data_IF_221504640208
#
_entry.id   IF_221504640208
#
_cell.length_a   1.000
_cell.length_b   1.000
_cell.length_c   1.000
_cell.angle_alpha   90.00
_cell.angle_beta   90.00
_cell.angle_gamma   90.00
#
_symmetry.space_group_name_H-M   'P 1'
#
loop_
_entity.id
_entity.type
_entity.pdbx_description
1 polymer ?
#
# COMPACT_ATOMS: atom_id res chain seq x y z
N UNK A 1 7.98 28.47 -1.98
CA UNK A 1 8.10 27.52 -3.07
C UNK A 1 8.53 26.10 -2.98
N UNK A 2 7.79 25.26 -2.97
CA UNK A 2 7.72 23.69 -2.36
C UNK A 2 8.84 22.93 -3.52
N UNK A 3 9.50 22.35 -3.25
CA UNK A 3 9.92 20.98 -3.80
C UNK A 3 9.06 20.44 -4.49
N UNK A 4 7.54 20.10 -3.91
CA UNK A 4 6.83 19.71 -5.17
C UNK A 4 6.76 20.67 -6.41
N UNK A 5 6.51 21.97 -5.65
CA UNK A 5 6.24 22.91 -7.24
C UNK A 5 7.17 23.14 -7.94
N UNK A 6 8.70 23.05 -7.27
CA UNK A 6 9.86 23.18 -8.22
C UNK A 6 9.83 21.48 -9.44
N UNK A 7 9.36 20.39 -8.98
CA UNK A 7 9.55 19.40 -9.27
C UNK A 7 8.46 19.46 -10.56
N UNK A 8 7.45 20.25 -10.61
CA UNK A 8 6.48 20.46 -11.75
C UNK A 8 6.63 21.49 -12.56
N UNK A 9 7.97 22.35 -12.31
CA UNK A 9 8.74 23.05 -13.08
C UNK A 9 9.05 22.49 -14.38
N UNK A 10 9.23 23.35 -15.79
CA UNK A 10 9.27 22.25 -16.85
C UNK A 10 10.67 22.48 -17.03
N UNK A 11 11.47 23.89 -16.39
CA UNK A 11 12.73 24.66 -16.39
C UNK A 11 13.85 23.54 -15.38
N UNK A 12 12.83 22.79 -14.46
CA UNK A 12 13.83 22.15 -13.35
C UNK A 12 14.06 20.35 -14.37
N UNK A 13 12.80 20.22 -14.79
CA UNK A 13 12.94 18.90 -15.89
C UNK A 13 13.68 18.87 -16.65
N UNK A 14 13.85 19.79 -17.36
CA UNK A 14 14.83 20.09 -18.48
C UNK A 14 16.31 20.10 -18.01
N UNK A 15 16.59 20.82 -16.97
CA UNK A 15 17.80 21.00 -16.11
C UNK A 15 18.47 19.71 -15.84
N UNK A 16 17.39 18.77 -15.08
CA UNK A 16 18.19 17.40 -14.37
C UNK A 16 18.05 16.55 -15.77
N UNK A 17 17.51 16.53 -16.92
CA UNK A 17 17.61 15.94 -17.97
C UNK A 17 18.81 15.93 -18.05
N UNK A 18 19.42 17.08 -18.43
CA UNK A 18 20.67 17.79 -19.04
C UNK A 18 21.95 17.01 -17.92
N UNK A 19 21.69 16.78 -16.94
CA UNK A 19 22.74 16.35 -15.88
C UNK A 19 22.72 15.04 -15.54
N UNK A 20 21.71 14.44 -15.98
CA UNK A 20 20.90 12.59 -16.25
C UNK A 20 20.85 12.67 -14.66
N UNK A 21 20.29 13.82 -13.77
CA UNK A 21 19.74 13.64 -12.73
C UNK A 21 18.03 13.43 -12.57
N UNK A 22 18.08 13.02 -11.63
CA UNK A 22 16.08 12.98 -11.15
C UNK A 22 15.64 13.50 -10.13
N UNK A 23 15.00 14.17 -9.86
CA UNK A 23 13.94 14.35 -8.65
C UNK A 23 13.75 13.09 -7.82
N UNK A 24 13.94 12.20 -6.85
CA UNK A 24 13.39 11.35 -6.19
C UNK A 24 12.28 12.02 -5.05
N UNK A 25 11.24 11.18 -5.36
CA UNK A 25 10.09 11.46 -3.97
C UNK A 25 10.88 11.32 -2.66
N UNK A 26 10.32 12.19 -1.97
CA UNK A 26 10.69 12.55 -1.04
C UNK A 26 9.47 12.53 0.22
N UNK A 27 8.93 11.49 0.91
CA UNK A 27 8.06 11.39 1.83
C UNK A 27 7.75 12.42 3.06
N UNK A 28 8.45 13.57 2.93
CA UNK A 28 8.72 14.47 4.32
C UNK A 28 8.66 15.66 3.51
N UNK A 29 8.61 17.08 4.46
CA UNK A 29 8.11 17.99 4.02
C UNK A 29 9.85 18.30 4.20
N UNK A 30 10.07 19.38 3.93
CA UNK A 30 11.45 20.06 2.84
C UNK A 30 12.53 20.05 4.30
N UNK A 31 11.87 20.31 5.78
CA UNK A 31 12.65 20.78 6.87
C UNK A 31 13.05 19.58 7.72
N UNK A 32 12.76 18.45 7.15
CA UNK A 32 13.07 17.12 7.89
C UNK A 32 13.97 16.62 6.88
N UNK A 33 15.06 16.20 7.07
CA UNK A 33 15.88 15.84 6.78
C UNK A 33 17.07 14.20 7.22
N UNK A 34 17.11 14.59 8.37
CA UNK A 34 17.42 13.70 9.54
C UNK A 34 17.03 11.80 9.47
N UNK A 35 16.52 11.31 8.43
CA UNK A 35 14.99 10.21 8.50
C UNK A 35 15.91 9.01 8.34
N UNK A 36 15.76 8.05 9.14
CA UNK A 36 16.15 6.94 9.19
C UNK A 36 14.39 5.67 8.91
N UNK A 37 14.86 4.35 8.21
CA UNK A 37 13.62 3.62 8.30
C UNK A 37 13.81 3.07 9.40
N UNK A 38 12.43 2.43 10.55
CA UNK A 38 12.40 1.65 11.37
C UNK A 38 12.56 0.19 11.11
N UNK A 39 12.11 -0.32 10.54
CA UNK A 39 11.77 -1.39 9.87
C UNK A 39 10.42 -1.95 9.29
N UNK A 40 10.34 -3.28 8.76
CA UNK A 40 9.37 -3.08 7.56
C UNK A 40 8.20 -4.23 8.27
N UNK A 41 6.96 -4.34 7.67
CA UNK A 41 5.51 -4.97 7.84
C UNK A 41 5.58 -6.23 7.32
N UNK A 42 5.24 -7.58 7.87
CA UNK A 42 4.77 -8.89 7.17
C UNK A 42 3.00 -8.84 7.16
N UNK A 43 2.37 -9.47 5.86
CA UNK A 43 1.50 -9.55 5.78
C UNK A 43 0.64 -8.53 4.78
N UNK A 44 0.53 -7.06 5.05
CA UNK A 44 -0.35 -6.10 3.94
C UNK A 44 0.84 -5.86 2.83
N UNK A 45 0.42 -6.72 1.87
CA UNK A 45 1.16 -6.53 0.46
C UNK A 45 0.80 -4.62 -0.40
N UNK A 46 2.14 -4.28 -0.40
CA UNK A 46 2.02 -2.70 -1.25
C UNK A 46 1.63 -2.49 -2.27
N UNK A 47 1.40 -3.30 -2.71
CA UNK A 47 0.81 -3.13 -4.17
C UNK A 47 -0.89 -2.98 -3.24
N UNK A 48 -1.31 -3.62 -2.50
CA UNK A 48 -2.88 -3.69 -2.13
C UNK A 48 -3.61 -2.42 -1.51
N UNK A 49 -3.11 -1.63 -1.23
CA UNK A 49 -3.22 -0.13 -0.63
C UNK A 49 -2.53 1.15 -0.82
N UNK A 50 -2.46 2.02 -0.96
CA UNK A 50 -1.37 3.29 -0.53
C UNK A 50 -0.97 3.18 0.86
N UNK A 51 0.95 4.01 0.72
CA UNK A 51 1.54 3.91 1.56
C UNK A 51 0.75 4.99 2.71
N UNK A 52 -0.06 5.90 2.59
CA UNK A 52 -0.94 6.50 3.06
C UNK A 52 -2.25 5.94 3.83
N UNK A 53 -2.91 4.98 2.78
CA UNK A 53 -3.68 4.24 3.88
C UNK A 53 -3.13 2.88 4.85
N UNK A 54 -2.43 2.99 4.56
CA UNK A 54 -1.20 1.99 5.04
C UNK A 54 -0.59 2.76 6.81
N UNK A 55 -0.65 3.87 6.70
CA UNK A 55 0.19 5.16 7.90
C UNK A 55 -1.21 5.33 8.83
N UNK A 56 -2.08 5.67 7.74
CA UNK A 56 -3.51 5.60 8.28
C UNK A 56 -4.11 4.26 9.71
N UNK A 57 -4.14 3.39 8.58
CA UNK A 57 -4.04 1.52 9.74
C UNK A 57 -3.40 1.82 10.47
N UNK A 58 -1.63 2.03 10.51
CA UNK A 58 -1.05 1.71 11.72
C UNK A 58 -0.94 2.55 12.87
N UNK A 59 -1.35 3.90 12.35
CA UNK A 59 -1.83 4.65 13.69
C UNK A 59 -3.17 4.38 14.03
N UNK A 60 -3.97 4.04 13.62
CA UNK A 60 -5.39 3.61 14.40
C UNK A 60 -4.85 2.24 15.34
N UNK A 61 -4.21 1.23 14.68
CA UNK A 61 -4.02 0.72 15.26
C UNK A 61 -2.78 0.31 16.43
N UNK A 62 -1.62 1.13 16.23
CA UNK A 62 -1.00 2.13 17.98
C UNK A 62 -1.96 2.66 18.73
N UNK A 63 -2.86 3.50 18.33
CA UNK A 63 -3.63 4.26 19.17
C UNK A 63 -4.42 3.44 19.63
N UNK A 64 -5.63 2.36 19.47
CA UNK A 64 -6.04 1.36 20.26
C UNK A 64 -5.22 -0.03 20.81
N UNK A 65 -4.36 -0.17 20.83
CA UNK A 65 -3.14 -1.43 21.06
C UNK A 65 -2.57 -0.40 22.10
N UNK A 66 -1.53 0.41 22.11
CA UNK A 66 -1.01 1.05 22.88
C UNK A 66 -1.50 1.97 23.88
N UNK A 67 -2.91 2.25 23.28
CA UNK A 67 -3.95 3.41 24.23
C UNK A 67 -3.25 3.95 24.26
N UNK A 68 -2.26 4.87 23.27
CA UNK A 68 -1.91 5.79 23.35
C UNK A 68 -2.64 7.67 22.77
N UNK A 69 -2.25 8.12 23.30
CA UNK A 69 -2.99 9.48 22.58
C UNK A 69 -2.34 9.73 21.32
N UNK A 70 -2.94 10.11 20.16
CA UNK A 70 -2.18 10.52 18.48
C UNK A 70 -1.13 11.19 19.11
N UNK A 71 -1.09 12.41 19.34
CA UNK A 71 -0.21 13.59 19.78
C UNK A 71 0.87 13.09 20.03
N UNK A 72 1.29 11.70 21.14
CA UNK A 72 2.23 11.08 21.65
C UNK A 72 3.07 10.64 20.58
N UNK A 73 2.35 10.37 19.92
CA UNK A 73 3.29 9.50 18.93
C UNK A 73 3.86 10.18 18.00
N UNK A 74 5.15 9.64 17.62
CA UNK A 74 6.24 10.32 16.87
C UNK A 74 5.55 10.62 15.37
N UNK A 75 5.48 12.37 14.31
CA UNK A 75 5.48 11.86 13.24
C UNK A 75 6.40 10.68 12.62
N UNK A 76 5.40 10.09 11.70
CA UNK A 76 6.54 9.00 10.39
C UNK A 76 5.76 9.26 9.00
N UNK A 77 6.29 8.50 8.39
CA UNK A 77 5.64 8.13 6.73
C UNK A 77 6.03 6.92 6.78
N UNK A 78 4.84 6.91 6.12
CA UNK A 78 5.04 5.12 5.58
C UNK A 78 5.78 5.30 4.16
N UNK A 79 6.75 4.32 3.76
CA UNK A 79 7.71 4.37 2.05
C UNK A 79 7.18 2.82 1.79
N UNK A 80 6.75 2.60 0.38
CA UNK A 80 7.58 1.22 0.37
C UNK A 80 8.68 0.69 -0.31
N UNK A 81 9.23 0.24 0.08
CA UNK A 81 11.04 -0.39 -0.17
C UNK A 81 11.16 -2.08 -0.45
N UNK A 82 12.11 -2.39 -1.08
CA UNK A 82 12.17 -3.43 -1.14
C UNK A 82 13.29 -3.62 -0.36
N UNK A 83 13.04 -4.80 0.57
CA UNK A 83 13.92 -5.35 1.73
C UNK A 83 14.21 -6.84 1.36
N UNK A 84 15.49 -7.18 1.68
CA UNK A 84 16.12 -8.49 0.95
C UNK A 84 17.16 -8.95 2.13
N UNK A 85 17.49 -9.84 1.91
CA UNK A 85 18.48 -10.63 3.41
C UNK A 85 18.75 -11.99 2.54
N UNK A 86 20.29 -12.01 3.30
CA UNK A 86 20.81 -13.40 2.77
C UNK A 86 20.84 -14.14 3.41
N UNK A 87 20.08 -15.55 2.82
CA UNK A 87 19.48 -16.91 3.96
C UNK A 87 20.57 -17.27 4.50
N UNK A 88 20.28 -17.67 5.59
CA UNK A 88 21.43 -18.64 5.94
C UNK A 88 22.30 -19.62 5.44
N UNK A 89 23.36 -20.05 5.50
CA UNK A 89 23.59 -21.22 4.68
C UNK A 89 23.09 -21.52 3.20
N UNK A 90 23.28 -20.28 2.63
CA UNK A 90 22.83 -20.40 0.95
C UNK A 90 23.72 -18.49 0.26
N UNK A 91 24.44 -18.21 -0.55
CA UNK A 91 24.81 -17.17 -1.25
C UNK A 91 23.23 -16.56 -1.60
N UNK A 92 22.27 -17.27 -1.70
CA UNK A 92 21.06 -16.79 -2.36
C UNK A 92 20.48 -15.56 -1.61
N UNK A 93 20.34 -14.58 -2.05
CA UNK A 93 19.41 -13.31 -1.88
C UNK A 93 17.94 -13.37 -2.00
N UNK A 94 17.39 -12.85 -1.17
CA UNK A 94 15.85 -12.90 -1.03
C UNK A 94 15.41 -11.71 -1.27
N UNK A 95 14.35 -10.96 -1.60
CA UNK A 95 13.90 -9.91 -1.31
C UNK A 95 12.46 -9.97 -1.44
N UNK A 96 11.25 -8.75 -1.39
CA UNK A 96 10.26 -8.68 -1.50
C UNK A 96 9.93 -7.15 -1.16
N UNK A 97 8.94 -6.78 -1.89
CA UNK A 97 8.39 -5.73 -1.41
C UNK A 97 7.23 -5.69 0.14
N UNK A 98 7.87 -4.46 0.85
CA UNK A 98 7.08 -4.17 2.08
C UNK A 98 6.83 -2.74 2.12
N UNK A 99 5.80 -2.44 3.25
CA UNK A 99 5.44 -1.06 3.65
C UNK A 99 7.02 -1.15 4.93
N UNK A 100 7.56 -0.01 4.86
CA UNK A 100 8.58 0.41 5.73
C UNK A 100 7.97 1.70 6.49
N UNK A 101 8.37 2.05 7.79
CA UNK A 101 8.03 3.04 8.40
C UNK A 101 9.49 4.09 8.67
N UNK A 102 9.47 5.04 7.81
CA UNK A 102 10.30 6.00 8.07
C UNK A 102 10.03 6.77 9.45
N UNK A 103 11.18 7.39 9.95
CA UNK A 103 10.63 8.33 10.93
C UNK A 103 12.42 9.36 10.94
N UNK A 104 12.20 10.89 11.67
CA UNK A 104 13.16 11.63 12.28
C UNK A 104 14.29 10.32 13.10
N UNK A 105 15.40 10.49 13.33
CA UNK A 105 16.36 9.83 13.72
C UNK A 105 16.13 10.34 15.42
N UNK A 106 15.53 11.20 15.56
CA UNK A 106 15.92 11.83 17.04
C UNK A 106 14.35 11.01 17.86
N UNK A 107 13.86 10.71 16.74
CA UNK A 107 12.63 10.29 17.62
C UNK A 107 12.54 8.51 17.26
N UNK A 108 13.19 7.82 16.72
CA UNK A 108 13.52 6.73 16.33
C UNK A 108 13.36 5.64 17.45
N UNK A 109 13.90 5.46 18.22
CA UNK A 109 13.78 4.82 19.55
C UNK A 109 12.51 4.75 20.33
N UNK A 110 12.00 5.57 20.43
CA UNK A 110 10.71 6.22 20.96
C UNK A 110 9.70 5.21 20.34
N UNK A 111 10.01 5.66 18.71
CA UNK A 111 8.63 5.27 17.99
C UNK A 111 8.53 4.04 17.51
N UNK A 112 10.30 2.87 17.51
CA UNK A 112 10.43 1.84 17.72
C UNK A 112 10.17 0.79 18.93
N UNK A 113 10.07 1.35 19.52
CA UNK A 113 9.36 0.63 21.01
C UNK A 113 7.75 0.66 21.29
N UNK A 114 7.44 1.91 20.61
CA UNK A 114 5.68 1.84 20.35
C UNK A 114 5.40 0.69 19.66
N UNK A 115 6.19 0.22 17.97
CA UNK A 115 5.42 -0.39 17.57
C UNK A 115 5.50 -1.65 17.86
N UNK A 116 7.18 -2.05 18.52
CA UNK A 116 7.43 -3.18 18.92
C UNK A 116 5.98 -3.54 19.58
N UNK A 117 5.85 -2.60 20.65
CA UNK A 117 4.46 -3.01 21.83
C UNK A 117 3.18 -3.13 20.99
N UNK A 118 2.61 -2.64 20.22
CA UNK A 118 1.32 -2.53 19.36
C UNK A 118 1.42 -3.70 18.04
N UNK A 119 2.66 -3.76 17.93
CA UNK A 119 2.40 -5.39 16.87
C UNK A 119 3.25 -6.43 17.16
N UNK A 120 2.64 -7.32 18.24
CA UNK A 120 3.42 -8.35 18.80
C UNK A 120 2.84 -9.77 18.32
N UNK A 121 3.85 -10.84 18.03
CA UNK A 121 3.03 -11.72 17.07
C UNK A 121 1.85 -12.50 17.74
N UNK A 122 1.41 -12.00 18.64
CA UNK A 122 -0.52 -12.35 18.90
C UNK A 122 -0.96 -12.12 18.56
N UNK A 123 -1.09 -10.71 17.77
CA UNK A 123 -1.94 -10.13 17.21
C UNK A 123 -2.19 -10.21 15.64
N UNK A 124 -1.48 -11.40 15.40
CA UNK A 124 -2.09 -11.99 13.87
C UNK A 124 -1.68 -11.31 12.52
N UNK A 125 -2.86 -10.33 12.34
CA UNK A 125 -3.11 -9.76 11.38
C UNK A 125 -1.94 -9.04 11.05
N UNK A 126 -1.10 -8.38 11.53
CA UNK A 126 0.07 -7.61 11.35
C UNK A 126 1.41 -7.52 12.39
N UNK A 127 2.77 -7.64 11.58
CA UNK A 127 3.88 -7.89 12.62
C UNK A 127 4.35 -7.56 12.13
N UNK A 128 5.01 -5.79 13.25
CA UNK A 128 6.36 -5.32 12.73
C UNK A 128 7.81 -5.73 13.01
N UNK A 129 8.24 -5.61 11.41
CA UNK A 129 10.29 -6.30 12.44
C UNK A 129 11.13 -5.45 11.65
N UNK A 130 12.18 -4.85 12.88
CA UNK A 130 13.14 -3.96 12.84
C UNK A 130 14.28 -4.13 12.26
N UNK A 131 14.95 -3.25 11.65
CA UNK A 131 15.84 -3.39 10.74
C UNK A 131 17.20 -3.89 11.73
N UNK A 132 17.29 -3.67 13.16
CA UNK A 132 18.34 -3.79 13.84
C UNK A 132 18.12 -5.42 13.81
N UNK A 133 17.09 -5.79 13.67
CA UNK A 133 17.04 -7.11 13.72
C UNK A 133 17.69 -7.94 12.30
N UNK A 134 18.38 -7.13 11.35
CA UNK A 134 19.08 -8.03 10.54
C UNK A 134 20.70 -8.60 10.75
N UNK A 135 21.07 -7.92 12.19
CA UNK A 135 22.12 -7.85 12.34
C UNK A 135 22.50 -8.96 13.77
N UNK A 136 21.13 -8.39 14.68
CA UNK A 136 20.97 -8.88 15.94
C UNK A 136 20.48 -10.45 15.96
N UNK A 137 19.62 -10.47 15.01
CA UNK A 137 18.57 -12.00 14.86
C UNK A 137 18.91 -12.66 13.40
N UNK A 138 19.66 -12.73 12.36
CA UNK A 138 19.94 -12.63 11.40
C UNK A 138 19.08 -13.74 10.29
N UNK A 139 18.91 -15.01 11.17
CA UNK A 139 18.21 -15.86 10.83
C UNK A 139 16.61 -15.52 10.90
N UNK A 140 16.36 -14.89 11.51
CA UNK A 140 14.76 -14.71 11.44
C UNK A 140 14.21 -13.53 11.41
N UNK A 141 15.16 -12.58 11.13
CA UNK A 141 14.94 -11.23 10.08
C UNK A 141 14.98 -12.09 8.21
N UNK A 142 16.00 -13.10 8.49
CA UNK A 142 15.82 -13.45 6.84
C UNK A 142 14.38 -14.32 6.28
N UNK A 143 13.89 -15.31 7.70
CA UNK A 143 12.81 -16.30 7.82
C UNK A 143 11.33 -14.79 7.76
N UNK A 144 11.28 -13.56 7.83
CA UNK A 144 10.83 -13.29 7.79
C UNK A 144 10.41 -12.40 6.46
N UNK A 145 11.56 -12.02 5.59
CA UNK A 145 11.16 -11.53 4.13
C UNK A 145 11.52 -12.76 2.97
N UNK A 146 11.47 -14.12 3.86
CA UNK A 146 10.61 -15.23 3.07
C UNK A 146 9.78 -15.59 3.04
N UNK A 147 8.75 -15.07 4.70
CA UNK A 147 7.77 -15.06 4.59
C UNK A 147 6.74 -14.38 3.85
N UNK A 148 7.29 -13.00 3.60
CA UNK A 148 6.83 -11.60 2.95
C UNK A 148 6.64 -12.11 1.56
N UNK A 149 8.28 -12.58 1.18
CA UNK A 149 7.84 -12.78 -0.45
C UNK A 149 7.29 -14.15 -1.11
N UNK A 150 7.00 -15.45 0.07
CA UNK A 150 6.18 -16.15 -0.05
C UNK A 150 4.53 -15.68 -0.31
N UNK A 151 4.36 -14.57 0.71
CA UNK A 151 2.64 -14.23 0.87
C UNK A 151 2.61 -13.53 -0.38
N UNK A 152 3.83 -12.82 -0.68
CA UNK A 152 3.47 -11.97 -2.02
C UNK A 152 3.50 -12.54 -3.65
N UNK A 153 4.16 -14.01 -3.54
CA UNK A 153 4.31 -14.41 -4.24
C UNK A 153 2.58 -15.28 -4.23
N UNK A 154 1.82 -15.83 -3.11
CA UNK A 154 1.03 -16.38 -3.38
C UNK A 154 -0.32 -15.65 -3.52
N UNK A 155 -0.37 -14.27 -3.53
CA UNK A 155 -1.57 -13.38 -4.07
C UNK A 155 -1.41 -12.05 -5.09
N UNK A 156 -2.20 -11.91 -5.46
CA UNK A 156 -2.68 -10.97 -6.58
C UNK A 156 -4.21 -10.04 -6.01
N UNK A 157 -3.78 -9.23 -7.05
CA UNK A 157 -4.33 -7.75 -7.06
C UNK A 157 -5.05 -7.96 -8.94
N UNK A 158 -6.46 -7.75 -8.43
CA UNK A 158 -7.01 -7.02 -9.59
C UNK A 158 -8.00 -5.55 -9.37
N UNK A 159 -6.95 -4.50 -9.89
CA UNK A 159 -7.00 -3.49 -9.71
C UNK A 159 -8.35 -3.15 -10.71
N UNK A 160 -9.33 -2.41 -10.63
CA UNK A 160 -10.70 -1.50 -10.79
C UNK A 160 -10.62 -0.33 -11.04
N UNK A 161 -10.74 -0.07 -12.16
CA UNK A 161 -10.49 1.73 -12.30
C UNK A 161 -11.70 2.44 -12.85
N UNK A 162 -12.19 3.66 -12.13
CA UNK A 162 -13.24 4.40 -13.77
C UNK A 162 -14.03 4.10 -12.17
N UNK A 163 -14.53 3.69 -11.23
CA UNK A 163 -15.69 3.58 -10.11
C UNK A 163 -15.53 4.09 -9.32
N UNK A 164 -16.24 5.04 -8.89
CA UNK A 164 -16.28 5.50 -7.80
C UNK A 164 -16.50 4.82 -6.29
N UNK A 165 -15.29 4.92 -5.71
CA UNK A 165 -15.88 4.05 -3.99
C UNK A 165 -16.80 4.20 -3.55
N UNK A 166 -17.71 3.27 -3.04
CA UNK A 166 -19.00 3.70 -2.25
C UNK A 166 -18.83 1.97 -1.30
N UNK A 167 -19.31 2.07 -0.19
CA UNK A 167 -19.32 0.87 0.41
C UNK A 167 -19.80 0.17 0.55
N UNK A 168 -21.76 0.44 -0.10
CA UNK A 168 -22.45 -1.09 -0.48
C UNK A 168 -21.95 -1.40 -1.86
N UNK A 169 -20.95 -0.84 -2.68
CA UNK A 169 -20.70 -1.32 -3.41
C UNK A 169 -19.49 -2.56 -3.48
N UNK A 170 -18.65 -1.87 -2.33
CA UNK A 170 -17.26 -2.90 -2.17
C UNK A 170 -18.01 -3.96 -1.38
N UNK A 171 -19.42 -4.29 -0.75
CA UNK A 171 -20.50 -5.62 -0.18
C UNK A 171 -20.37 -6.38 -1.78
N UNK A 172 -21.19 -5.45 -2.61
CA UNK A 172 -21.66 -6.18 -3.91
C UNK A 172 -20.20 -6.84 -4.36
N UNK A 173 -19.44 -6.36 -4.46
CA UNK A 173 -18.09 -7.09 -4.92
C UNK A 173 -17.49 -8.45 -4.37
N UNK A 174 -17.42 -8.49 -3.15
CA UNK A 174 -17.21 -9.93 -2.56
C UNK A 174 -18.16 -10.64 -2.46
N UNK A 175 -19.49 -10.16 -2.74
CA UNK A 175 -20.79 -10.84 -3.08
C UNK A 175 -20.34 -11.90 -4.34
N UNK A 176 -20.63 -11.03 -5.08
CA UNK A 176 -20.95 -11.56 -6.61
C UNK A 176 -19.58 -12.23 -7.32
N UNK A 177 -18.26 -11.67 -6.27
CA UNK A 177 -17.25 -12.60 -7.01
C UNK A 177 -16.29 -13.39 -5.71
N UNK A 178 -17.07 -14.40 -5.27
CA UNK A 178 -16.23 -15.44 -4.35
C UNK A 178 -14.78 -15.52 -4.13
N UNK A 179 -14.09 -15.33 -5.29
CA UNK A 179 -12.16 -15.58 -5.20
C UNK A 179 -11.51 -13.99 -4.79
N UNK A 180 -12.76 -13.16 -4.62
CA UNK A 180 -12.42 -11.68 -3.63
C UNK A 180 -12.15 -12.23 -2.39
N UNK A 181 -11.27 -12.05 -1.86
CA UNK A 181 -10.98 -12.12 -0.19
C UNK A 181 -10.80 -11.01 0.65
N UNK A 182 -11.06 -9.98 -0.29
CA UNK A 182 -10.87 -8.29 0.50
C UNK A 182 -11.13 -7.17 -0.73
N UNK A 183 -11.45 -6.32 -0.49
CA UNK A 183 -12.44 -5.08 -1.44
C UNK A 183 -11.20 -4.16 -0.40
N UNK A 184 -10.90 -3.39 -1.47
CA UNK A 184 -10.30 -2.05 -0.61
C UNK A 184 -10.50 -1.02 -1.38
N UNK A 185 -10.73 0.17 -1.40
CA UNK A 185 -11.24 1.47 -2.15
C UNK A 185 -9.83 2.54 -1.87
N UNK A 186 -10.28 3.08 -2.97
CA UNK A 186 -8.99 4.28 -3.41
C UNK A 186 -10.12 5.50 -4.04
N UNK A 187 -10.48 6.43 -3.18
CA UNK A 187 -11.30 7.72 -3.40
C UNK A 187 -10.84 8.85 -4.42
N UNK A 188 -9.23 8.69 -4.93
CA UNK A 188 -8.89 9.50 -5.38
C UNK A 188 -7.59 8.50 -6.27
N UNK A 189 -7.78 8.52 -7.71
CA UNK A 189 -7.19 8.60 -8.65
C UNK A 189 -7.24 9.62 -9.66
N UNK A 190 -6.17 9.74 -10.35
CA UNK A 190 -5.68 10.83 -11.59
C UNK A 190 -6.58 10.85 -12.65
N UNK A 191 -7.74 9.55 -12.72
CA UNK A 191 -8.75 9.70 -14.07
C UNK A 191 -9.79 10.27 -13.73
N UNK A 192 -10.36 11.04 -15.03
CA UNK A 192 -11.48 12.08 -14.55
C UNK A 192 -12.88 11.04 -14.78
N UNK A 193 -13.77 11.77 -14.34
CA UNK A 193 -15.39 12.05 -14.93
C UNK A 193 -15.35 12.59 -15.75
N UNK A 194 -16.49 12.66 -16.65
CA UNK A 194 -16.95 13.19 -17.32
C UNK A 194 -17.72 14.83 -17.20
N UNK A 195 -17.49 15.16 -15.60
CA UNK A 195 -17.95 16.31 -15.19
C UNK A 195 -16.40 16.80 -14.32
N UNK A 196 -15.52 16.42 -14.90
CA UNK A 196 -13.60 16.79 -13.92
C UNK A 196 -13.69 16.15 -12.99
N UNK A 197 -14.66 15.38 -12.64
CA UNK A 197 -14.16 14.75 -10.97
C UNK A 197 -13.16 13.47 -10.63
N UNK A 198 -12.14 13.17 -10.25
CA UNK A 198 -11.84 12.22 -10.07
C UNK A 198 -12.65 10.98 -9.64
N UNK A 199 -12.16 9.88 -10.41
CA UNK A 199 -12.42 8.45 -10.53
C UNK A 199 -12.09 7.54 -9.31
N UNK A 200 -12.23 7.02 -8.56
CA UNK A 200 -11.55 6.35 -7.33
C UNK A 200 -10.98 4.52 -8.26
N UNK A 201 -10.71 3.84 -7.82
CA UNK A 201 -10.00 2.55 -7.42
C UNK A 201 -10.61 1.73 -6.51
N UNK A 202 -10.95 0.22 -7.31
CA UNK A 202 -11.01 -0.82 -6.24
C UNK A 202 -9.67 -1.88 -6.56
N UNK A 203 -8.90 -2.07 -5.24
CA UNK A 203 -7.71 -2.82 -5.13
C UNK A 203 -8.54 -4.57 -4.76
N UNK A 204 -9.04 -5.60 -5.99
CA UNK A 204 -9.70 -6.90 -5.29
C UNK A 204 -8.51 -7.92 -5.17
N UNK A 205 -8.05 -8.24 -3.56
CA UNK A 205 -7.50 -9.50 -3.30
C UNK A 205 -7.77 -10.63 -3.57
N UNK A 206 -7.17 -11.15 -4.24
CA UNK A 206 -7.22 -13.23 -4.38
C UNK A 206 -6.16 -13.89 -4.42
N UNK A 207 -6.21 -14.94 -4.05
CA UNK A 207 -4.68 -16.27 -4.43
C UNK A 207 -4.87 -16.10 -6.06
N UNK A 208 -3.57 -16.31 -6.19
CA UNK A 208 -2.63 -16.77 -7.60
C UNK A 208 -3.41 -17.92 -8.12
N UNK A 209 -3.80 -18.72 -7.50
CA UNK A 209 -4.67 -19.80 -8.47
C UNK A 209 -6.07 -19.00 -8.90
N UNK A 210 -6.55 -18.33 -8.33
CA UNK A 210 -8.12 -18.09 -8.43
C UNK A 210 -7.95 -16.58 -9.60
N UNK A 211 -7.02 -15.70 -9.77
CA UNK A 211 -6.90 -14.70 -10.49
C UNK A 211 -7.17 -14.95 -11.90
N UNK A 212 -6.86 -15.83 -12.68
CA UNK A 212 -7.44 -16.38 -13.66
C UNK A 212 -8.81 -16.38 -14.08
N UNK A 213 -9.37 -17.32 -12.82
CA UNK A 213 -10.82 -16.97 -13.29
C UNK A 213 -11.82 -16.14 -13.07
N UNK A 214 -11.41 -15.28 -12.21
CA UNK A 214 -11.55 -13.95 -11.19
C UNK A 214 -11.61 -12.73 -12.75
N UNK A 215 -10.59 -12.48 -13.43
CA UNK A 215 -10.19 -11.70 -14.04
C UNK A 215 -11.30 -11.80 -15.31
N UNK A 216 -11.59 -13.43 -15.83
CA UNK A 216 -12.91 -13.85 -16.86
C UNK A 216 -14.02 -13.43 -16.49
N UNK A 217 -14.46 -13.81 -15.08
CA UNK A 217 -15.64 -13.32 -14.18
C UNK A 217 -16.03 -11.59 -14.19
N UNK A 218 -14.71 -10.50 -13.98
CA UNK A 218 -15.09 -9.17 -13.72
C UNK A 218 -14.87 -9.07 -15.54
N UNK A 219 -14.34 -9.42 -16.28
CA UNK A 219 -14.86 -8.78 -17.66
C UNK A 219 -15.62 -8.93 -18.31
N UNK A 220 -16.52 -10.21 -18.09
CA UNK A 220 -18.01 -10.95 -18.49
C UNK A 220 -18.67 -10.15 -17.29
N UNK A 221 -18.94 -9.95 -16.28
CA UNK A 221 -20.32 -9.44 -15.57
C UNK A 221 -20.36 -7.94 -14.58
N UNK A 222 -18.32 -7.35 -14.62
CA UNK A 222 -18.82 -6.44 -13.58
C UNK A 222 -19.27 -5.39 -14.49
N UNK A 223 -19.63 -4.75 -15.66
CA UNK A 223 -20.62 -3.89 -16.10
C UNK A 223 -21.65 -3.72 -15.63
N UNK A 224 -22.97 -5.47 -15.88
CA UNK A 224 -23.59 -5.77 -15.51
C UNK A 224 -23.85 -5.58 -13.99
N UNK A 225 -23.14 -6.01 -13.23
CA UNK A 225 -23.24 -6.09 -11.62
C UNK A 225 -23.41 -4.59 -11.34
N UNK A 226 -22.34 -3.44 -11.56
CA UNK A 226 -22.42 -2.13 -11.64
C UNK A 226 -23.73 -1.48 -11.87
N UNK A 227 -24.32 -1.58 -12.97
CA UNK A 227 -25.32 -0.92 -13.61
C UNK A 227 -26.87 -1.21 -12.46
N UNK A 228 -26.52 -2.71 -12.49
CA UNK A 228 -27.88 -3.07 -11.35
C UNK A 228 -27.73 -2.47 -10.14
N UNK A 229 -26.37 -2.32 -9.93
CA UNK A 229 -26.03 -1.44 -8.29
C UNK A 229 -26.80 -0.18 -8.56
N UNK A 230 -26.48 0.67 -9.61
CA UNK A 230 -26.64 2.13 -9.69
C UNK A 230 -28.45 2.19 -9.72
N UNK A 231 -29.12 1.23 -10.73
CA UNK A 231 -30.51 1.24 -10.73
C UNK A 231 -31.12 0.94 -9.23
N UNK A 232 -30.20 0.18 -8.48
CA UNK A 232 -31.12 0.17 -6.97
C UNK A 232 -30.74 1.44 -6.30
N UNK A 233 -29.62 1.75 -6.09
CA UNK A 233 -29.13 3.05 -5.45
C UNK A 233 -29.54 4.59 -6.04
N UNK A 234 -30.33 4.85 -7.12
CA UNK A 234 -30.52 5.69 -7.53
C UNK A 234 -29.28 6.97 -8.33
N UNK A 235 -27.99 6.23 -8.18
CA UNK A 235 -26.47 7.28 -8.89
C UNK A 235 -26.74 6.72 -9.40
N UNK A 236 -26.43 7.75 -10.83
CA UNK A 236 -26.04 7.90 -12.24
C UNK A 236 -24.56 6.72 -12.24
N UNK A 237 -24.41 5.60 -13.35
CA UNK A 237 -23.49 5.33 -13.60
C UNK A 237 -22.34 5.69 -14.67
N UNK A 238 -21.39 5.90 -13.83
CA UNK A 238 -19.84 6.85 -14.67
C UNK A 238 -19.81 5.77 -15.86
N UNK A 239 -19.25 6.31 -17.27
CA UNK A 239 -18.99 6.27 -18.45
C UNK A 239 -17.28 4.96 -17.45
N UNK A 240 -17.21 3.70 -17.64
CA UNK A 240 -16.26 3.04 -17.56
C UNK A 240 -15.10 3.31 -18.62
N UNK A 241 -14.01 3.82 -18.76
CA UNK A 241 -13.01 3.42 -20.08
C UNK A 241 -13.22 1.95 -20.42
N UNK A 242 -13.49 1.60 -21.19
CA UNK A 242 -13.01 0.16 -22.32
C UNK A 242 -11.38 0.26 -22.30
N UNK A 243 -10.80 -0.54 -21.08
CA UNK A 243 -9.77 -0.81 -21.37
C UNK A 243 -9.00 -1.00 -20.25
N UNK A 244 -9.31 -2.45 -19.51
CA UNK A 244 -8.66 -2.71 -18.28
C UNK A 244 -6.80 -3.15 -18.91
N UNK A 245 -6.18 -2.68 -18.65
CA UNK A 245 -5.21 -2.93 -18.89
C UNK A 245 -4.74 -3.75 -17.16
N UNK A 246 -4.54 -5.17 -17.47
CA UNK A 246 -4.32 -6.12 -15.84
C UNK A 246 -2.94 -5.78 -15.54
N UNK A 247 -2.35 -5.24 -14.49
CA UNK A 247 -0.59 -4.96 -14.23
C UNK A 247 -0.61 -6.06 -13.33
#
# INVERSE_FOLDING_TARGET
>A
MTLTTIRKEPTVSKALQRTFGNLVYYPWTEDVHDVVPLGFFLGPLPKYMTTTQFEEEVLQYVVAKAHMEPKRIPKYRCVMETVSAYLPETDNRVKCQAFTIQVEKVNAQKLNKILQQAFTPATKQLLFVPFEGRRSQPVDFAQAILSQAALEGKHRIVAIHGIHPDTKFEGVLQQAFPQVMKVYSTPTTSYLNTGGEPLGRYNLLCLTTDFPALCVALNSTLADTYRNFTQQTGSPPPKLPMQNKWE
#
